data_IF_024147350561
#
_entry.id   IF_024147350561
#
_cell.length_a   1.000
_cell.length_b   1.000
_cell.length_c   1.000
_cell.angle_alpha   90.00
_cell.angle_beta   90.00
_cell.angle_gamma   90.00
#
_symmetry.space_group_name_H-M   'P 1'
#
loop_
_entity.id
_entity.type
_entity.pdbx_description
1 polymer ?
#
# COMPACT_ATOMS: atom_id res chain seq x y z
N UNK A 1 -72.47 -20.39 4.88
CA UNK A 1 -71.64 -20.18 4.47
C UNK A 1 -70.15 -20.84 5.30
N UNK A 2 -69.18 -21.33 4.45
CA UNK A 2 -67.82 -21.76 5.65
C UNK A 2 -67.03 -21.21 5.07
N UNK A 3 -66.37 -20.27 5.39
CA UNK A 3 -65.35 -19.24 5.13
C UNK A 3 -64.15 -20.37 5.69
N UNK A 4 -63.52 -20.77 4.17
CA UNK A 4 -62.10 -21.80 4.48
C UNK A 4 -61.04 -20.94 4.38
N UNK A 5 -60.09 -21.22 5.30
CA UNK A 5 -58.41 -19.55 5.12
C UNK A 5 -57.67 -20.84 5.33
N UNK A 6 -57.03 -20.13 4.16
CA UNK A 6 -55.77 -20.61 3.46
C UNK A 6 -54.36 -20.07 4.17
N UNK A 7 -54.06 -21.21 4.93
CA UNK A 7 -52.91 -21.20 5.72
C UNK A 7 -51.36 -21.39 5.51
N UNK A 8 -51.44 -21.01 4.25
CA UNK A 8 -50.75 -21.28 3.15
C UNK A 8 -49.04 -20.18 2.94
N UNK A 9 -49.46 -19.51 3.90
CA UNK A 9 -48.43 -17.86 3.81
C UNK A 9 -47.47 -18.15 4.40
N UNK A 10 -46.98 -18.87 5.65
CA UNK A 10 -46.17 -18.75 6.12
C UNK A 10 -44.37 -19.43 5.70
N UNK A 11 -44.40 -20.39 5.25
CA UNK A 11 -43.54 -21.38 4.48
C UNK A 11 -42.90 -19.90 3.70
N UNK A 12 -43.22 -19.10 2.78
CA UNK A 12 -42.73 -18.15 1.89
C UNK A 12 -41.71 -16.71 2.70
N UNK A 13 -42.20 -16.67 3.85
CA UNK A 13 -41.55 -16.09 5.06
C UNK A 13 -40.66 -16.30 5.24
N UNK A 14 -40.49 -17.41 6.23
CA UNK A 14 -39.29 -17.97 6.43
C UNK A 14 -37.92 -17.97 5.04
N UNK A 15 -38.64 -18.24 3.94
CA UNK A 15 -37.14 -18.43 2.74
C UNK A 15 -36.88 -17.47 2.83
N UNK A 16 -37.88 -15.72 2.58
CA UNK A 16 -37.39 -14.62 2.46
C UNK A 16 -36.38 -14.11 3.63
N UNK A 17 -37.16 -14.38 5.10
CA UNK A 17 -36.25 -14.30 6.33
C UNK A 17 -34.65 -15.00 5.75
N UNK A 18 -34.33 -16.12 5.31
CA UNK A 18 -32.74 -16.73 5.23
C UNK A 18 -32.20 -16.13 4.44
N UNK A 19 -33.44 -15.83 3.41
CA UNK A 19 -32.44 -14.88 2.05
C UNK A 19 -31.98 -13.53 2.75
N UNK A 20 -32.50 -12.90 2.82
CA UNK A 20 -32.27 -11.74 3.67
C UNK A 20 -31.06 -11.80 4.75
N UNK A 21 -30.90 -12.91 5.49
CA UNK A 21 -29.85 -13.11 6.30
C UNK A 21 -28.52 -13.32 5.51
N UNK A 22 -28.60 -14.07 4.02
CA UNK A 22 -27.51 -14.50 3.53
C UNK A 22 -26.83 -13.01 3.08
N UNK A 23 -27.66 -12.21 2.58
CA UNK A 23 -27.39 -11.03 2.21
C UNK A 23 -26.58 -10.38 3.30
N UNK A 24 -27.43 -10.43 4.83
CA UNK A 24 -26.78 -9.20 5.78
C UNK A 24 -24.69 -10.21 5.97
N UNK A 25 -25.13 -11.50 5.80
CA UNK A 25 -24.03 -12.24 6.22
C UNK A 25 -22.65 -11.90 5.14
N UNK A 26 -23.90 -12.07 4.11
CA UNK A 26 -22.45 -11.88 2.65
C UNK A 26 -21.93 -10.22 2.75
N UNK A 27 -22.49 -9.19 3.23
CA UNK A 27 -22.19 -7.63 3.52
C UNK A 27 -21.28 -7.79 4.14
N UNK A 28 -21.19 -8.36 5.38
CA UNK A 28 -20.38 -8.69 6.76
C UNK A 28 -19.14 -9.30 6.64
N UNK A 29 -19.17 -10.52 5.12
CA UNK A 29 -17.77 -10.71 5.45
C UNK A 29 -16.97 -9.67 3.96
N UNK A 30 -17.56 -9.75 3.33
CA UNK A 30 -17.01 -7.92 2.67
C UNK A 30 -16.17 -7.07 2.83
N UNK A 31 -16.83 -6.28 3.82
CA UNK A 31 -16.07 -5.39 5.17
C UNK A 31 -15.29 -5.95 5.65
N UNK A 32 -14.89 -7.50 6.60
CA UNK A 32 -13.93 -7.83 6.67
C UNK A 32 -12.38 -7.76 6.00
N UNK A 33 -12.80 -7.66 4.99
CA UNK A 33 -11.50 -8.26 3.74
C UNK A 33 -10.74 -6.36 4.04
N UNK A 34 -11.84 -5.77 3.68
CA UNK A 34 -11.60 -3.89 3.54
C UNK A 34 -10.85 -3.81 4.99
N UNK A 35 -11.02 -3.86 5.89
CA UNK A 35 -10.45 -4.10 7.10
C UNK A 35 -9.47 -4.00 7.19
N UNK A 36 -9.53 -5.42 6.80
CA UNK A 36 -8.12 -6.05 7.15
C UNK A 36 -6.73 -4.89 6.07
N UNK A 37 -7.50 -4.70 4.99
CA UNK A 37 -6.34 -4.06 4.00
C UNK A 37 -6.01 -2.31 4.74
N UNK A 38 -7.16 -2.30 5.11
CA UNK A 38 -6.98 -0.85 6.02
C UNK A 38 -6.36 -0.56 7.17
N UNK A 39 -5.83 -1.86 7.97
CA UNK A 39 -5.26 -2.29 9.02
C UNK A 39 -3.91 -2.25 8.88
N UNK A 40 -3.60 -3.21 7.73
CA UNK A 40 -2.26 -3.24 6.83
C UNK A 40 -1.42 -1.77 6.59
N UNK A 41 -2.24 -1.30 5.03
CA UNK A 41 -1.66 -0.06 5.10
C UNK A 41 -1.48 0.66 6.63
N UNK A 42 -2.32 0.98 7.22
CA UNK A 42 -2.11 1.62 8.52
C UNK A 42 -0.57 1.86 9.25
N UNK A 43 -0.30 0.69 9.52
CA UNK A 43 0.66 -0.18 9.90
C UNK A 43 1.74 0.54 8.97
N UNK A 44 1.78 -0.23 7.85
CA UNK A 44 2.89 0.61 7.00
C UNK A 44 3.53 2.46 6.88
N UNK A 45 2.21 2.95 7.15
CA UNK A 45 2.28 4.33 6.48
C UNK A 45 3.79 4.87 7.53
N UNK A 46 3.71 4.68 8.88
CA UNK A 46 5.11 5.13 9.26
C UNK A 46 6.36 4.31 8.90
N UNK A 47 6.31 2.84 8.43
CA UNK A 47 7.36 2.50 8.04
C UNK A 47 7.88 3.00 6.63
N UNK A 48 7.03 3.29 6.10
CA UNK A 48 6.89 4.23 4.64
C UNK A 48 7.54 5.81 4.87
N UNK A 49 6.99 6.41 5.70
CA UNK A 49 7.96 7.52 5.92
C UNK A 49 9.29 7.70 5.79
N UNK A 50 9.85 6.57 7.14
CA UNK A 50 11.22 6.11 6.85
C UNK A 50 11.80 5.87 5.59
N UNK A 51 11.49 4.55 4.77
CA UNK A 51 11.74 4.20 3.41
C UNK A 51 11.53 5.73 2.35
N UNK A 52 10.68 6.78 2.48
CA UNK A 52 10.59 7.92 1.89
C UNK A 52 12.23 8.52 2.08
N UNK A 53 12.48 8.61 3.48
CA UNK A 53 13.76 9.65 3.73
C UNK A 53 14.83 8.96 3.12
N UNK A 54 14.92 7.42 3.25
CA UNK A 54 15.77 6.75 2.85
C UNK A 54 15.99 6.80 1.37
N UNK A 55 14.81 6.99 0.39
CA UNK A 55 14.68 7.47 -1.09
C UNK A 55 15.48 8.67 -1.51
N UNK A 56 14.75 9.49 -0.72
CA UNK A 56 15.33 10.98 -1.24
C UNK A 56 16.81 10.88 -0.95
N UNK A 57 17.20 10.86 0.51
CA UNK A 57 18.33 11.08 0.66
C UNK A 57 19.71 10.17 -0.31
N UNK A 58 19.08 8.95 -0.74
CA UNK A 58 19.74 8.59 -1.66
C UNK A 58 19.94 9.63 -3.55
N UNK A 59 18.88 10.21 -3.57
CA UNK A 59 18.50 11.22 -4.88
C UNK A 59 19.80 12.09 -4.32
N UNK A 60 19.70 12.58 -3.42
CA UNK A 60 20.53 14.23 -2.96
C UNK A 60 22.02 13.62 -2.98
N UNK A 61 22.44 12.62 -2.30
CA UNK A 61 23.92 11.54 -2.40
C UNK A 61 24.02 11.82 -3.99
N UNK A 62 23.27 11.39 -4.57
CA UNK A 62 23.79 10.81 -6.01
C UNK A 62 23.82 11.51 -7.15
N UNK A 63 22.74 13.07 -6.87
CA UNK A 63 23.10 14.21 -7.35
C UNK A 63 24.76 15.02 -7.02
N UNK A 64 24.52 15.31 -5.85
CA UNK A 64 25.89 15.79 -5.03
C UNK A 64 26.76 15.45 -5.72
N UNK A 65 27.06 13.89 -5.95
CA UNK A 65 28.05 13.34 -6.41
C UNK A 65 28.70 13.41 -7.80
N UNK A 66 27.52 13.85 -8.82
CA UNK A 66 27.11 14.21 -10.08
C UNK A 66 27.49 15.41 -10.81
N UNK A 67 27.19 16.65 -9.15
CA UNK A 67 27.26 17.88 -9.58
C UNK A 67 28.96 18.06 -9.11
N UNK A 68 29.38 17.75 -7.99
CA UNK A 68 30.78 18.03 -7.61
C UNK A 68 31.78 17.12 -8.65
N UNK A 69 31.67 15.88 -9.35
CA UNK A 69 32.30 14.89 -10.38
C UNK A 69 33.07 13.96 -9.39
N UNK A 70 32.62 14.24 -7.83
CA UNK A 70 33.32 13.33 -6.88
C UNK A 70 32.37 11.86 -6.19
N UNK A 71 33.37 10.87 -6.00
CA UNK A 71 32.64 9.87 -5.14
C UNK A 71 32.41 9.54 -3.68
N UNK A 72 31.65 9.95 -3.35
CA UNK A 72 31.26 9.68 -1.84
C UNK A 72 30.72 8.46 -1.21
N UNK A 73 31.31 7.78 -0.22
CA UNK A 73 30.53 7.10 0.35
C UNK A 73 28.85 7.02 0.67
N UNK A 74 28.34 6.24 0.41
CA UNK A 74 27.13 5.39 0.06
C UNK A 74 26.44 6.15 1.87
N UNK A 75 24.83 6.74 1.90
CA UNK A 75 24.91 7.23 3.32
C UNK A 75 24.40 5.83 4.11
N UNK A 76 24.48 5.97 5.69
CA UNK A 76 24.77 4.61 6.12
C UNK A 76 23.20 5.10 7.39
N UNK A 77 21.98 4.60 7.75
CA UNK A 77 21.33 4.41 8.54
C UNK A 77 21.02 3.51 9.69
N UNK A 78 21.20 4.12 10.64
CA UNK A 78 21.42 3.36 12.00
C UNK A 78 20.31 2.90 12.81
N UNK A 79 19.05 3.03 12.09
CA UNK A 79 17.60 2.62 12.37
C UNK A 79 17.21 1.23 11.53
N UNK A 80 18.29 1.02 10.69
CA UNK A 80 17.60 -0.48 9.55
C UNK A 80 17.41 -0.02 8.64
N UNK A 81 17.21 1.28 8.12
CA UNK A 81 16.73 1.84 6.63
C UNK A 81 17.87 1.42 5.70
N UNK A 82 17.92 1.17 4.33
CA UNK A 82 18.46 0.82 3.29
C UNK A 82 18.15 1.95 2.17
N UNK A 83 19.42 2.10 1.14
CA UNK A 83 18.99 2.84 0.31
C UNK A 83 20.13 2.28 -0.95
N UNK A 84 19.63 1.93 -2.27
CA UNK A 84 19.62 1.24 -3.68
C UNK A 84 19.61 2.31 -4.31
N UNK A 85 20.90 3.01 -5.23
CA UNK A 85 20.76 4.38 -6.25
C UNK A 85 20.85 3.06 -7.82
N UNK A 86 20.50 3.56 -8.57
CA UNK A 86 20.93 3.50 -10.14
C UNK A 86 20.75 4.58 -11.42
N UNK A 87 22.25 5.19 -11.65
CA UNK A 87 21.91 6.25 -12.37
C UNK A 87 22.24 5.89 -13.61
N UNK A 88 21.56 6.20 -14.29
CA UNK A 88 21.31 6.39 -16.22
C UNK A 88 21.74 7.15 -16.90
N UNK A 89 21.96 7.17 -18.63
CA UNK A 89 22.40 7.95 -19.13
C UNK A 89 24.16 8.61 -18.62
N UNK A 90 24.53 9.78 -19.51
CA UNK A 90 25.02 10.77 -20.14
C UNK A 90 25.73 12.06 -19.83
N UNK A 91 26.70 12.98 -19.67
CA UNK A 91 26.46 14.50 -19.45
C UNK A 91 25.97 15.05 -20.77
N UNK A 92 25.06 15.62 -20.46
CA UNK A 92 24.04 16.69 -19.59
C UNK A 92 23.48 15.75 -19.15
N UNK A 93 22.78 14.87 -19.83
CA UNK A 93 21.10 14.42 -19.52
C UNK A 93 21.30 12.75 -18.23
N UNK A 94 20.47 13.15 -17.18
CA UNK A 94 21.15 12.07 -16.08
C UNK A 94 20.06 11.46 -15.37
N UNK A 95 19.45 10.25 -15.11
CA UNK A 95 18.21 9.43 -14.59
C UNK A 95 18.90 8.99 -13.55
N UNK A 96 18.15 9.46 -12.28
CA UNK A 96 18.63 8.94 -11.25
C UNK A 96 17.32 7.76 -10.70
N UNK A 97 17.58 6.69 -10.16
CA UNK A 97 16.49 6.13 -9.41
C UNK A 97 17.11 6.03 -7.99
N UNK A 98 16.27 5.97 -7.10
CA UNK A 98 16.67 5.84 -5.37
C UNK A 98 15.83 5.15 -5.19
N UNK A 99 15.89 3.69 -4.82
CA UNK A 99 14.82 2.70 -3.78
C UNK A 99 15.42 3.04 -2.40
N UNK A 100 14.67 3.73 -1.06
CA UNK A 100 14.38 3.44 0.00
C UNK A 100 13.59 2.21 0.50
N UNK A 101 13.83 1.66 0.98
CA UNK A 101 13.81 0.45 2.27
C UNK A 101 13.96 0.29 3.59
N UNK A 102 12.63 0.06 4.49
CA UNK A 102 12.24 -0.04 5.49
C UNK A 102 11.48 -1.47 5.89
N UNK A 103 12.25 -2.52 6.75
CA UNK A 103 11.46 -3.34 6.71
C UNK A 103 11.01 -4.14 5.41
N UNK A 104 9.42 -4.45 5.48
CA UNK A 104 9.15 -4.76 4.57
C UNK A 104 8.23 -3.52 3.58
N UNK A 105 8.38 -2.42 3.53
CA UNK A 105 8.14 -1.42 2.84
C UNK A 105 9.20 -0.75 2.08
N UNK A 106 9.13 -0.29 0.70
CA UNK A 106 9.75 -0.20 -0.11
C UNK A 106 9.27 1.29 -1.19
N UNK A 107 10.38 2.53 -1.61
CA UNK A 107 9.74 3.37 -1.78
C UNK A 107 10.65 3.77 -2.52
N UNK A 108 10.04 4.35 -3.81
CA UNK A 108 11.66 4.78 -5.23
C UNK A 108 10.75 6.52 -5.65
N UNK A 109 12.36 6.86 -5.68
CA UNK A 109 12.00 8.54 -6.24
C UNK A 109 12.65 8.47 -7.68
N UNK A 110 12.62 8.85 -8.84
CA UNK A 110 13.39 9.27 -9.66
C UNK A 110 13.23 10.55 -10.52
N UNK A 111 14.34 10.78 -10.62
CA UNK A 111 14.35 12.10 -11.42
C UNK A 111 15.26 12.23 -12.10
N UNK A 112 15.08 12.94 -13.33
CA UNK A 112 15.92 13.31 -14.60
C UNK A 112 15.89 14.26 -14.74
N UNK A 113 17.56 14.63 -14.97
CA UNK A 113 17.62 16.41 -15.26
C UNK A 113 19.01 16.53 -16.37
#
# INVERSE_FOLDING_TARGET
MRIIKNDKETGITLLFTMIILAFVLLTAVLIVDIVIVQLKLSGDINDSLVAIYAADSGVEWQLYQIRKGQSIPSPIFVNGAAVETTVTGSAPNFTIKSLGSFKEVKRQFEVGF
#
